data_IF_299026934935
#
_entry.id   IF_299026934935
#
_cell.length_a   1.000
_cell.length_b   1.000
_cell.length_c   1.000
_cell.angle_alpha   90.00
_cell.angle_beta   90.00
_cell.angle_gamma   90.00
#
_symmetry.space_group_name_H-M   'P 1'
#
loop_
_entity.id
_entity.type
_entity.pdbx_description
1 polymer ?
#
# COMPACT_ATOMS: atom_id res chain seq x y z
N UNK A 1 -18.80 -5.58 6.66
CA UNK A 1 -18.49 -4.93 4.62
C UNK A 1 -16.69 -5.65 4.22
N UNK A 2 -17.21 -6.28 3.09
CA UNK A 2 -16.16 -6.71 2.39
C UNK A 2 -15.97 -5.08 2.27
N UNK A 3 -14.42 -5.13 2.16
CA UNK A 3 -13.69 -4.08 2.24
C UNK A 3 -11.92 -4.46 2.08
N UNK A 4 -11.76 -5.08 1.46
CA UNK A 4 -10.53 -5.60 1.09
C UNK A 4 -9.91 -3.94 0.54
N UNK A 5 -8.43 -4.05 0.63
CA UNK A 5 -8.01 -3.06 -0.07
C UNK A 5 -7.44 -3.33 -1.91
N UNK A 6 -7.91 -2.21 -1.92
CA UNK A 6 -7.79 -2.67 -3.73
C UNK A 6 -6.47 -2.09 -4.41
N UNK A 7 -6.04 -1.17 -4.05
CA UNK A 7 -4.75 -0.39 -4.47
C UNK A 7 -4.14 0.37 -3.76
N UNK A 8 -2.72 0.54 -3.34
CA UNK A 8 -1.82 1.53 -3.14
C UNK A 8 -1.40 2.73 -4.19
N UNK A 9 -1.30 4.30 -4.04
CA UNK A 9 -0.97 4.81 -4.89
C UNK A 9 0.01 5.23 -4.52
N UNK A 10 1.27 5.35 -5.75
CA UNK A 10 2.13 6.18 -5.21
C UNK A 10 2.16 7.32 -6.67
N UNK A 11 3.33 8.62 -6.23
CA UNK A 11 3.01 8.86 -8.19
C UNK A 11 4.53 9.08 -7.98
N UNK A 12 5.05 9.13 -9.80
CA UNK A 12 6.24 9.06 -9.71
C UNK A 12 6.43 9.69 -10.75
N UNK A 13 8.11 10.44 -10.99
CA UNK A 13 8.43 11.22 -11.98
C UNK A 13 8.63 11.28 -13.83
N UNK A 14 8.77 9.88 -13.97
CA UNK A 14 8.73 9.20 -15.28
C UNK A 14 8.31 8.00 -15.32
N UNK A 15 7.37 7.97 -15.70
CA UNK A 15 5.77 6.93 -16.03
C UNK A 15 6.73 5.94 -16.70
N UNK A 16 7.43 6.02 -17.77
CA UNK A 16 8.21 5.29 -18.79
C UNK A 16 9.17 4.36 -17.63
N UNK A 17 9.98 4.80 -16.96
CA UNK A 17 11.06 4.76 -16.24
C UNK A 17 10.21 3.42 -14.82
N UNK A 18 9.56 4.24 -14.17
CA UNK A 18 8.60 3.33 -13.54
C UNK A 18 8.28 1.77 -13.91
N UNK A 19 7.40 2.11 -15.58
CA UNK A 19 6.54 0.91 -15.27
C UNK A 19 7.73 -0.04 -16.75
N UNK A 20 8.87 0.17 -16.87
CA UNK A 20 10.18 -0.51 -17.66
C UNK A 20 10.84 -1.10 -15.68
N UNK A 21 10.84 -0.48 -14.81
CA UNK A 21 11.25 -0.84 -13.08
C UNK A 21 10.29 -2.12 -13.01
N UNK A 22 9.02 -1.59 -12.93
CA UNK A 22 7.88 -3.12 -12.50
C UNK A 22 7.87 -4.06 -13.14
N UNK A 23 7.85 -3.38 -14.94
CA UNK A 23 7.64 -5.09 -15.45
C UNK A 23 9.15 -5.57 -15.61
N UNK A 24 10.05 -5.39 -15.66
CA UNK A 24 11.50 -6.32 -15.68
C UNK A 24 11.47 -6.87 -14.33
N UNK A 25 10.91 -6.40 -13.24
CA UNK A 25 12.20 -6.49 -11.72
C UNK A 25 10.98 -7.11 -10.83
N UNK A 26 9.92 -7.13 -11.21
CA UNK A 26 8.94 -7.85 -10.72
C UNK A 26 7.61 -8.33 -11.76
N UNK A 27 8.09 -8.63 -12.69
CA UNK A 27 7.14 -8.83 -13.74
C UNK A 27 5.95 -8.42 -13.91
N UNK A 28 5.54 -7.29 -13.48
CA UNK A 28 4.27 -6.66 -13.31
C UNK A 28 3.67 -6.35 -14.67
N UNK A 29 2.03 -6.81 -15.03
CA UNK A 29 1.35 -6.40 -16.05
C UNK A 29 0.59 -5.00 -15.93
N UNK A 30 0.38 -4.23 -16.68
CA UNK A 30 -0.62 -3.13 -16.78
C UNK A 30 -2.17 -4.31 -16.63
N UNK A 31 -2.79 -3.71 -15.35
CA UNK A 31 -4.42 -4.37 -14.82
C UNK A 31 -5.30 -3.25 -15.35
N UNK A 32 -4.81 -1.70 -15.31
CA UNK A 32 -5.80 -0.74 -15.92
C UNK A 32 -5.12 0.55 -16.22
N UNK A 33 -5.90 1.45 -17.37
CA UNK A 33 -4.96 2.71 -17.50
C UNK A 33 -6.05 3.82 -17.16
N UNK A 34 -5.73 4.93 -16.70
CA UNK A 34 -6.98 5.84 -16.88
C UNK A 34 -5.50 7.48 -17.46
N UNK A 35 -6.47 7.87 -18.54
CA UNK A 35 -5.46 8.82 -19.33
C UNK A 35 -6.44 10.32 -18.62
N UNK A 36 -6.21 11.35 -18.04
CA UNK A 36 -6.60 12.70 -17.92
C UNK A 36 -5.68 13.60 -18.40
N UNK A 37 -6.57 15.07 -18.86
CA UNK A 37 -4.97 15.90 -19.38
C UNK A 37 -4.26 16.40 -18.74
N UNK A 38 -4.71 16.02 -17.33
CA UNK A 38 -3.19 16.65 -16.44
C UNK A 38 -2.46 15.16 -16.03
N UNK A 39 -2.95 14.43 -15.84
CA UNK A 39 -2.20 13.21 -14.92
C UNK A 39 -2.77 11.92 -15.92
N UNK A 40 -1.81 11.00 -15.42
CA UNK A 40 -2.13 9.19 -15.78
C UNK A 40 -1.78 8.41 -14.78
N UNK A 41 -2.57 7.33 -14.14
CA UNK A 41 -3.14 6.32 -13.63
C UNK A 41 -2.90 5.07 -14.56
N UNK A 42 -1.53 4.19 -13.57
CA UNK A 42 -1.53 3.02 -14.22
C UNK A 42 -1.62 2.12 -13.10
N UNK A 43 -2.17 1.01 -12.95
CA UNK A 43 -2.70 0.13 -12.20
C UNK A 43 -1.47 -1.20 -12.73
N UNK A 44 -1.07 -1.71 -11.77
CA UNK A 44 0.12 -2.70 -12.30
C UNK A 44 -0.57 -3.96 -11.13
N UNK A 45 0.39 -4.92 -11.29
CA UNK A 45 0.25 -6.20 -10.40
C UNK A 45 0.78 -7.72 -11.27
N UNK A 46 1.00 -8.42 -10.77
CA UNK A 46 1.64 -10.21 -11.39
C UNK A 46 0.26 -10.24 -12.15
N UNK A 47 0.84 -11.11 -13.22
CA UNK A 47 0.09 -11.64 -14.50
C UNK A 47 -1.34 -12.57 -13.49
N UNK A 48 -1.63 -13.18 -12.73
CA UNK A 48 -2.46 -14.10 -11.71
C UNK A 48 -2.53 -13.46 -10.44
N UNK A 49 -3.23 -12.28 -10.42
CA UNK A 49 -3.73 -11.94 -9.52
C UNK A 49 -4.68 -12.78 -9.07
N UNK A 50 -4.80 -12.94 -7.80
CA UNK A 50 -5.92 -13.23 -6.76
C UNK A 50 -7.12 -12.05 -6.58
N UNK A 51 -8.17 -12.61 -6.86
CA UNK A 51 -9.89 -11.40 -6.49
C UNK A 51 -9.51 -10.75 -5.62
N UNK A 52 -8.58 -10.83 -4.34
CA UNK A 52 -8.55 -10.13 -3.41
C UNK A 52 -7.49 -9.87 -3.23
N UNK A 53 -6.29 -9.61 -4.16
CA UNK A 53 -5.11 -8.74 -3.89
C UNK A 53 -5.22 -7.59 -4.45
N UNK A 54 -4.47 -6.72 -3.63
CA UNK A 54 -4.21 -5.39 -4.24
C UNK A 54 -3.40 -5.13 -5.48
N UNK A 55 -3.49 -3.74 -6.28
CA UNK A 55 -2.76 -3.23 -7.33
C UNK A 55 -1.83 -2.41 -6.90
N UNK A 56 -0.58 -2.35 -7.68
CA UNK A 56 -0.03 -0.81 -7.03
C UNK A 56 -0.85 -0.05 -8.24
N UNK A 57 -0.73 1.21 -7.88
CA UNK A 57 -1.41 2.60 -8.27
C UNK A 57 -0.10 3.40 -8.64
N UNK A 58 0.71 3.70 -9.89
CA UNK A 58 0.84 5.03 -10.32
C UNK A 58 0.55 5.99 -10.51
N UNK A 59 0.75 7.02 -10.10
CA UNK A 59 -0.01 8.54 -11.05
C UNK A 59 1.23 9.02 -11.25
N UNK A 60 1.10 9.73 -12.78
CA UNK A 60 2.03 10.48 -13.18
C UNK A 60 1.41 11.77 -13.47
N UNK A 61 2.14 12.90 -13.02
CA UNK A 61 1.29 14.34 -13.36
C UNK A 61 2.49 14.96 -14.32
N UNK A 62 1.63 15.73 -15.63
CA UNK A 62 1.95 15.89 -16.55
C UNK A 62 2.42 17.85 -16.66
N UNK A 63 3.17 17.34 -15.25
CA UNK A 63 3.34 18.78 -15.08
C UNK A 63 5.45 18.86 -14.93
N UNK A 64 5.88 17.96 -15.02
CA UNK A 64 7.23 17.75 -14.55
C UNK A 64 8.13 17.93 -13.22
N UNK A 65 7.05 17.74 -12.32
CA UNK A 65 6.91 18.06 -10.69
C UNK A 65 8.11 17.03 -10.03
N UNK A 66 8.58 17.40 -8.95
CA UNK A 66 9.58 16.16 -8.26
C UNK A 66 8.66 16.22 -7.06
N UNK A 67 8.53 15.16 -6.38
CA UNK A 67 8.04 14.66 -4.97
C UNK A 67 9.04 14.49 -3.83
N UNK A 68 8.52 15.18 -2.71
CA UNK A 68 8.66 15.07 -1.27
C UNK A 68 8.76 13.45 -0.17
N UNK A 69 9.06 12.59 -0.40
CA UNK A 69 9.08 11.02 0.13
C UNK A 69 8.56 11.19 1.32
N UNK A 70 8.71 12.61 2.35
CA UNK A 70 8.16 12.31 3.63
C UNK A 70 8.74 11.18 4.57
N UNK A 71 8.38 11.10 5.78
CA UNK A 71 8.36 9.66 6.21
C UNK A 71 7.08 9.53 7.43
N UNK A 72 5.93 9.72 6.77
CA UNK A 72 4.60 9.10 7.25
C UNK A 72 4.43 7.69 6.59
N UNK A 73 4.08 7.55 5.38
CA UNK A 73 4.43 6.24 4.64
C UNK A 73 6.04 5.54 4.88
N UNK A 74 5.82 4.52 4.56
CA UNK A 74 7.14 3.33 4.83
C UNK A 74 7.45 2.82 3.54
N UNK A 75 6.56 2.02 3.03
CA UNK A 75 6.83 1.28 1.99
C UNK A 75 5.58 0.66 1.46
N UNK A 76 5.90 -0.44 0.27
CA UNK A 76 5.14 -1.37 -0.26
C UNK A 76 5.94 -2.90 -0.02
N UNK A 77 5.12 -4.28 0.61
CA UNK A 77 6.03 -4.99 0.65
C UNK A 77 4.97 -6.14 -0.77
N UNK A 78 6.20 -6.61 -1.65
CA UNK A 78 6.14 -7.38 -2.37
C UNK A 78 6.40 -9.20 -1.76
N UNK A 79 5.68 -10.28 -2.17
CA UNK A 79 5.55 -11.67 -1.79
C UNK A 79 6.78 -12.31 -2.71
N UNK A 80 7.43 -12.89 -1.98
CA UNK A 80 8.45 -14.28 -2.69
C UNK A 80 7.97 -15.46 -1.63
N UNK A 81 8.03 -16.56 -2.26
CA UNK A 81 7.84 -18.18 -1.75
C UNK A 81 8.64 -18.16 -0.35
N UNK A 82 8.50 -19.24 0.27
CA UNK A 82 9.14 -19.50 1.77
C UNK A 82 10.32 -20.39 0.95
N UNK A 83 11.61 -19.64 1.50
CA UNK A 83 12.94 -20.00 1.42
C UNK A 83 13.74 -19.58 0.12
N UNK A 84 12.95 -18.57 -0.82
CA UNK A 84 13.50 -17.80 -2.16
C UNK A 84 13.74 -16.52 -2.09
N UNK A 85 13.88 -15.60 -0.69
CA UNK A 85 14.20 -14.47 -0.82
C UNK A 85 15.91 -13.91 -1.19
N UNK A 86 16.67 -14.94 -0.77
CA UNK A 86 17.96 -14.64 -0.73
C UNK A 86 18.35 -14.49 -2.74
N UNK A 87 17.61 -15.25 -3.27
CA UNK A 87 17.65 -15.52 -4.69
C UNK A 87 16.84 -14.39 -5.44
N UNK A 88 16.06 -14.19 -4.91
CA UNK A 88 15.09 -13.01 -5.63
C UNK A 88 16.08 -11.41 -5.48
N UNK A 89 16.42 -11.61 -4.46
CA UNK A 89 16.96 -10.14 -3.61
C UNK A 89 18.31 -10.14 -4.51
N UNK A 90 19.12 -11.19 -5.21
CA UNK A 90 20.73 -11.73 -5.38
C UNK A 90 20.36 -10.87 -6.90
N UNK A 91 19.10 -11.32 -7.47
CA UNK A 91 18.37 -11.35 -9.05
C UNK A 91 18.83 -9.72 -9.39
N UNK A 92 17.51 -9.24 -8.60
CA UNK A 92 17.43 -8.12 -8.50
C UNK A 92 18.68 -7.19 -8.38
N UNK A 93 18.99 -7.37 -7.69
CA UNK A 93 20.73 -6.80 -7.59
C UNK A 93 21.99 -7.12 -8.89
N UNK A 94 21.77 -8.02 -9.20
CA UNK A 94 22.25 -8.37 -10.54
C UNK A 94 21.56 -7.42 -11.84
N UNK A 95 20.51 -7.43 -11.66
CA UNK A 95 19.72 -6.61 -12.71
C UNK A 95 19.78 -5.33 -12.55
N UNK A 96 20.45 -5.00 -11.71
CA UNK A 96 21.08 -3.31 -11.09
C UNK A 96 19.99 -2.54 -10.28
N UNK A 97 18.92 -2.92 -9.81
CA UNK A 97 18.01 -2.70 -8.72
C UNK A 97 18.60 -2.29 -7.44
N UNK A 98 18.98 -1.12 -7.12
CA UNK A 98 19.25 0.04 -5.39
C UNK A 98 19.02 -1.04 -4.40
N UNK A 99 20.09 -1.44 -4.05
CA UNK A 99 20.52 -2.27 -2.76
C UNK A 99 20.37 -0.76 -1.55
N UNK A 100 19.79 -1.70 -0.76
CA UNK A 100 18.86 -0.78 0.27
C UNK A 100 19.29 -1.64 1.40
N UNK A 101 18.44 -2.57 2.05
CA UNK A 101 18.83 -3.56 2.98
C UNK A 101 18.35 -4.69 2.50
N UNK A 102 19.70 -5.31 2.69
CA UNK A 102 20.23 -7.08 2.59
C UNK A 102 19.13 -8.02 3.60
N UNK A 103 19.19 -8.90 3.46
CA UNK A 103 18.52 -10.13 3.71
C UNK A 103 19.10 -10.41 5.28
N UNK A 104 20.73 -10.86 5.64
CA UNK A 104 20.93 -10.49 6.26
C UNK A 104 20.59 -9.35 7.29
N UNK A 105 20.95 -8.72 7.54
CA UNK A 105 20.74 -7.20 8.01
C UNK A 105 19.21 -7.06 8.74
N UNK A 106 18.46 -7.88 7.81
CA UNK A 106 17.07 -8.09 7.91
C UNK A 106 16.75 -9.49 9.17
N UNK A 107 17.28 -10.29 9.60
CA UNK A 107 17.57 -11.39 10.09
C UNK A 107 17.31 -12.42 9.19
N UNK A 108 17.05 -12.58 8.15
CA UNK A 108 16.68 -13.39 6.90
C UNK A 108 15.51 -13.76 6.66
N UNK A 109 15.20 -12.79 7.24
CA UNK A 109 13.36 -12.65 6.91
C UNK A 109 12.64 -12.02 6.03
N UNK A 110 12.76 -10.53 5.58
CA UNK A 110 12.53 -9.58 4.22
C UNK A 110 13.50 -8.82 3.66
N UNK A 111 13.77 -8.13 2.89
CA UNK A 111 14.74 -7.52 2.41
C UNK A 111 14.14 -6.07 1.76
N UNK A 112 15.22 -4.83 1.47
CA UNK A 112 14.39 -4.32 0.56
C UNK A 112 15.57 -3.55 -0.23
N UNK A 113 14.84 -3.15 -1.68
CA UNK A 113 15.65 -2.24 -2.72
C UNK A 113 14.56 -1.07 -2.76
N UNK A 114 14.70 -0.45 -4.14
CA UNK A 114 14.34 0.90 -4.24
C UNK A 114 13.76 1.17 -5.67
N UNK A 115 12.61 1.68 -5.91
CA UNK A 115 11.94 1.93 -7.09
C UNK A 115 12.93 3.09 -7.73
N UNK A 116 12.72 3.16 -9.00
CA UNK A 116 13.75 4.65 -9.60
C UNK A 116 13.35 6.00 -8.91
N UNK A 117 12.24 6.47 -8.15
CA UNK A 117 11.66 7.47 -7.35
C UNK A 117 12.38 7.57 -5.99
N UNK A 118 12.63 6.43 -5.35
CA UNK A 118 13.63 5.61 -4.24
C UNK A 118 12.58 5.49 -3.25
N UNK A 119 11.32 5.43 -3.50
CA UNK A 119 9.83 4.43 -2.88
C UNK A 119 10.61 3.21 -2.45
N UNK A 120 10.84 2.48 -0.65
CA UNK A 120 10.47 1.67 -0.48
C UNK A 120 9.95 0.39 -0.87
N UNK A 121 11.07 -0.68 -1.40
CA UNK A 121 10.12 -2.05 -1.92
C UNK A 121 10.29 -2.85 -0.95
N UNK A 122 9.47 -3.28 -0.06
CA UNK A 122 10.05 -4.30 0.61
C UNK A 122 9.60 -6.10 -0.10
N UNK A 123 10.62 -7.13 0.20
CA UNK A 123 10.42 -8.64 -0.18
C UNK A 123 10.50 -8.99 0.78
N UNK A 124 9.12 -9.81 0.96
CA UNK A 124 8.83 -10.91 1.92
C UNK A 124 8.18 -12.00 1.57
N UNK A 125 9.07 -13.08 2.52
CA UNK A 125 8.29 -14.35 1.91
C UNK A 125 7.12 -14.87 2.57
N UNK A 126 6.42 -15.89 2.21
CA UNK A 126 5.39 -15.97 2.11
C UNK A 126 4.88 -17.62 2.37
N UNK A 127 4.08 -18.32 2.72
CA UNK A 127 3.65 -19.98 2.60
C UNK A 127 2.96 -20.04 1.31
N UNK A 128 3.89 -20.61 0.39
CA UNK A 128 3.35 -20.88 -1.25
C UNK A 128 1.96 -21.33 -1.70
N UNK A 129 1.36 -20.37 -2.35
CA UNK A 129 -0.10 -20.93 -3.22
C UNK A 129 -0.26 -19.56 -3.79
N UNK A 130 0.27 -18.66 -3.34
CA UNK A 130 0.33 -16.87 -3.68
C UNK A 130 0.93 -16.67 -4.68
N UNK A 131 0.85 -15.70 -5.89
CA UNK A 131 1.35 -15.29 -6.85
C UNK A 131 2.78 -14.16 -6.13
N UNK A 132 4.05 -14.99 -6.67
CA UNK A 132 5.38 -14.16 -6.70
C UNK A 132 5.12 -12.37 -6.69
N UNK A 133 5.90 -11.53 -6.36
CA UNK A 133 5.07 -10.76 -6.50
C UNK A 133 3.79 -9.77 -6.17
N UNK A 134 3.33 -10.89 -5.71
CA UNK A 134 1.49 -9.71 -4.88
C UNK A 134 1.72 -8.90 -4.00
N UNK A 135 1.65 -7.89 -3.77
CA UNK A 135 1.52 -6.93 -2.47
C UNK A 135 0.96 -7.65 -0.98
N UNK A 136 1.66 -7.49 -0.02
CA UNK A 136 1.78 -8.25 0.94
C UNK A 136 1.21 -7.38 1.87
N UNK A 137 1.89 -6.25 2.03
CA UNK A 137 1.20 -5.31 2.86
C UNK A 137 1.88 -3.64 2.29
N UNK A 138 1.08 -2.31 2.76
CA UNK A 138 1.32 -1.15 2.97
C UNK A 138 1.92 -0.49 4.45
N UNK A 139 2.62 0.12 4.08
CA UNK A 139 3.55 0.58 5.80
C UNK A 139 3.30 1.78 5.99
N UNK A 140 2.00 2.15 6.63
CA UNK A 140 2.13 3.83 7.65
C UNK A 140 2.44 3.78 8.77
N UNK A 141 3.21 4.49 9.46
CA UNK A 141 3.78 4.61 10.57
C UNK A 141 2.55 5.99 11.31
N UNK A 142 2.23 5.36 12.41
CA UNK A 142 1.42 5.94 13.27
C UNK A 142 1.83 6.89 14.52
N UNK A 143 1.10 7.52 15.29
CA UNK A 143 1.85 8.54 16.41
C UNK A 143 1.32 7.74 17.62
N UNK A 144 0.29 6.97 18.09
CA UNK A 144 -0.81 6.30 18.65
C UNK A 144 -0.90 5.19 18.05
N UNK A 145 -0.67 3.84 18.31
CA UNK A 145 -1.11 2.32 17.75
C UNK A 145 -2.46 2.61 18.47
N UNK A 146 -3.04 2.69 19.92
CA UNK A 146 -4.57 2.55 20.04
C UNK A 146 -4.63 3.40 19.33
N UNK A 147 -4.71 4.42 18.93
CA UNK A 147 -5.87 5.01 17.72
C UNK A 147 -5.79 4.43 16.94
N UNK A 148 -4.77 4.47 16.46
CA UNK A 148 -4.53 3.58 14.98
C UNK A 148 -5.55 2.65 14.76
N UNK A 149 -5.17 1.32 15.67
CA UNK A 149 -5.77 0.53 15.78
C UNK A 149 -7.23 0.00 16.00
N UNK A 150 -7.93 0.96 16.58
CA UNK A 150 -8.95 2.04 16.99
C UNK A 150 -9.92 2.20 15.60
N UNK A 151 -9.33 3.00 14.87
CA UNK A 151 -9.34 3.82 13.83
C UNK A 151 -10.06 2.30 12.71
N UNK A 152 -8.58 1.51 12.69
CA UNK A 152 -9.01 0.55 11.42
C UNK A 152 -10.10 -0.48 12.24
N UNK A 153 -10.25 -0.84 13.18
CA UNK A 153 -11.51 -1.89 14.20
C UNK A 153 -12.66 -1.12 13.91
N UNK A 154 -12.44 0.13 14.13
CA UNK A 154 -14.14 0.25 14.62
C UNK A 154 -14.84 1.01 13.14
N UNK A 155 -13.70 1.83 12.18
CA UNK A 155 -14.35 2.54 11.24
C UNK A 155 -14.61 1.56 9.99
N UNK A 156 -13.39 0.85 9.97
CA UNK A 156 -13.48 -0.49 8.59
C UNK A 156 -14.02 -1.62 8.81
N UNK A 157 -13.67 -2.46 9.86
CA UNK A 157 -14.02 -3.64 11.11
C UNK A 157 -12.42 -4.84 10.27
N UNK A 158 -11.67 -3.93 10.31
CA UNK A 158 -10.58 -4.78 10.23
C UNK A 158 -10.28 -5.78 11.10
N UNK A 159 -9.61 -6.55 11.38
CA UNK A 159 -9.65 -7.35 12.50
C UNK A 159 -7.52 -7.61 12.88
N UNK A 160 -6.95 -7.85 13.61
CA UNK A 160 -5.33 -7.88 13.58
C UNK A 160 -5.10 -8.94 12.84
N UNK A 161 -4.05 -9.75 12.16
CA UNK A 161 -3.84 -10.30 11.03
C UNK A 161 -2.13 -10.51 11.09
N UNK A 162 -1.33 -10.08 12.21
CA UNK A 162 0.02 -9.86 12.27
C UNK A 162 0.37 -8.80 13.85
N UNK A 163 1.32 -9.34 14.33
CA UNK A 163 2.08 -8.25 15.29
C UNK A 163 3.64 -8.71 15.25
N UNK A 164 4.40 -8.36 15.20
CA UNK A 164 5.92 -7.69 15.29
C UNK A 164 6.47 -6.62 16.26
N UNK A 165 6.96 -7.19 17.20
CA UNK A 165 7.29 -6.28 17.93
C UNK A 165 9.33 -6.06 18.71
N UNK A 166 9.87 -5.11 18.40
CA UNK A 166 10.99 -4.49 18.81
C UNK A 166 11.07 -4.26 20.33
N UNK A 167 12.47 -3.90 20.98
CA UNK A 167 12.55 -2.59 21.88
C UNK A 167 12.30 -1.48 21.44
N UNK A 168 12.00 -1.57 20.11
CA UNK A 168 12.30 0.22 19.96
C UNK A 168 10.84 0.58 19.07
N UNK A 169 9.94 -0.23 18.33
CA UNK A 169 8.73 -0.10 18.00
C UNK A 169 8.08 -1.12 17.68
N UNK A 170 6.71 -1.18 17.01
CA UNK A 170 5.76 -2.35 17.25
C UNK A 170 4.88 -2.06 15.88
N UNK A 171 5.15 -3.33 14.90
CA UNK A 171 4.42 -3.54 13.76
C UNK A 171 3.27 -4.49 13.94
N UNK A 172 2.03 -3.36 13.88
CA UNK A 172 0.80 -4.01 13.66
C UNK A 172 -0.22 -4.29 11.79
N UNK A 173 -0.39 -5.65 11.87
CA UNK A 173 -1.22 -5.55 10.71
C UNK A 173 -2.57 -5.87 10.68
N UNK A 174 -3.15 -5.10 9.95
CA UNK A 174 -4.68 -5.25 9.84
C UNK A 174 -5.43 -5.45 8.54
N UNK A 175 -6.47 -6.62 8.52
CA UNK A 175 -7.10 -6.78 7.50
C UNK A 175 -8.90 -6.77 7.19
N UNK A 176 -9.57 -7.04 6.45
CA UNK A 176 -10.83 -7.26 7.29
C UNK A 176 -10.98 -8.46 7.57
N UNK A 177 -12.32 -9.00 8.36
CA UNK A 177 -12.19 -10.24 8.78
C UNK A 177 -12.90 -11.12 8.02
N UNK A 178 -12.17 -12.20 7.93
CA UNK A 178 -12.14 -13.53 6.68
C UNK A 178 -12.10 -12.87 5.39
N UNK A 179 -10.97 -11.95 4.99
CA UNK A 179 -10.20 -11.43 3.93
C UNK A 179 -9.56 -13.06 3.98
N UNK A 180 -8.68 -13.79 2.95
CA UNK A 180 -7.66 -14.42 2.36
C UNK A 180 -6.50 -14.07 3.12
N UNK A 181 -5.42 -14.92 3.15
CA UNK A 181 -4.05 -14.12 2.95
C UNK A 181 -3.42 -13.70 1.55
N UNK A 182 -4.49 -13.83 0.73
CA UNK A 182 -3.73 -13.04 -0.45
C UNK A 182 -4.38 -11.44 -0.30
N UNK A 183 -5.24 -10.78 0.80
CA UNK A 183 -5.49 -9.81 1.24
C UNK A 183 -4.28 -9.13 1.42
N UNK A 184 -3.87 -7.83 0.47
CA UNK A 184 -2.94 -6.89 1.35
C UNK A 184 -3.73 -6.37 2.77
N UNK A 185 -2.61 -6.31 3.52
CA UNK A 185 -2.70 -5.75 5.16
C UNK A 185 -2.51 -4.27 5.23
N UNK A 186 -2.77 -3.50 6.07
CA UNK A 186 -1.92 -2.25 6.52
C UNK A 186 -1.00 -2.27 7.70
N UNK A 187 -0.26 -2.44 7.24
CA UNK A 187 0.94 -2.22 8.43
C UNK A 187 1.15 -0.95 9.37
N UNK A 188 0.36 -1.20 10.56
CA UNK A 188 0.99 0.42 11.38
C UNK A 188 2.39 0.14 12.34
N UNK A 189 3.19 0.75 11.90
CA UNK A 189 4.24 0.59 12.58
C UNK A 189 4.45 2.33 13.89
N UNK A 190 4.20 1.82 14.75
CA UNK A 190 4.43 2.61 16.23
C UNK A 190 5.66 2.53 16.86
N UNK A 191 6.56 3.76 16.98
CA UNK A 191 8.00 4.03 17.47
C UNK A 191 7.39 4.63 18.23
N UNK A 192 8.61 3.75 19.48
CA UNK A 192 8.60 4.25 21.53
C UNK A 192 8.44 5.32 21.77
N UNK A 193 9.31 6.33 20.75
CA UNK A 193 9.53 7.85 20.86
C UNK A 193 9.24 8.82 20.58
N UNK A 194 7.41 8.58 20.42
CA UNK A 194 6.76 9.75 20.45
C UNK A 194 7.08 10.84 19.60
N UNK A 195 7.54 10.30 18.08
CA UNK A 195 7.95 10.81 17.35
C UNK A 195 6.51 10.84 16.46
N UNK A 196 6.81 12.73 15.74
CA UNK A 196 5.61 12.85 14.67
C UNK A 196 6.13 12.73 13.56
N UNK A 197 5.68 12.58 12.06
CA UNK A 197 5.82 11.95 10.75
C UNK A 197 5.66 13.25 9.90
N UNK A 198 5.91 13.56 9.19
CA UNK A 198 6.15 14.26 7.37
C UNK A 198 4.86 13.46 6.81
N UNK A 199 4.00 13.78 6.17
CA UNK A 199 3.05 12.98 5.02
C UNK A 199 4.21 12.87 3.62
N UNK A 200 4.94 14.24 3.12
CA UNK A 200 4.78 14.39 1.87
C UNK A 200 4.23 14.18 1.24
N UNK A 201 4.50 14.39 -0.54
CA UNK A 201 3.45 14.01 -1.24
C UNK A 201 3.70 13.12 -2.34
N UNK A 202 5.02 12.48 -2.16
CA UNK A 202 5.16 10.99 -3.00
C UNK A 202 3.74 10.31 -2.78
N UNK A 203 3.85 10.10 -1.93
CA UNK A 203 2.53 8.58 -1.32
C UNK A 203 1.40 9.22 -1.50
N UNK A 204 0.16 9.07 -2.60
CA UNK A 204 -0.83 9.43 -2.29
C UNK A 204 -2.66 8.94 -1.41
N UNK A 205 -2.03 7.87 -1.29
CA UNK A 205 -3.29 6.89 -0.29
C UNK A 205 -3.33 5.67 -0.70
N UNK A 206 -4.32 5.18 0.80
CA UNK A 206 -4.40 3.49 0.40
C UNK A 206 -6.33 3.54 -0.10
N UNK A 207 -6.33 2.15 -0.99
CA UNK A 207 -7.84 2.21 -1.42
C UNK A 207 -8.73 1.17 -0.74
N UNK A 208 -9.89 1.34 -0.63
CA UNK A 208 -10.29 -0.01 -0.09
C UNK A 208 -11.82 0.26 -0.79
N UNK A 209 -11.84 -1.33 -1.31
CA UNK A 209 -12.78 -1.44 -2.25
C UNK A 209 -14.45 -1.68 -1.30
N UNK A 210 -15.54 -0.65 -2.14
CA UNK A 210 -17.30 -0.51 -1.12
C UNK A 210 -17.62 -1.96 -1.90
N UNK A 211 -18.62 -2.56 -1.55
CA UNK A 211 -19.49 -3.80 -2.20
C UNK A 211 -20.60 -2.49 -2.63
N UNK A 212 -20.96 -1.32 -1.73
CA UNK A 212 -21.52 -0.38 -2.36
C UNK A 212 -20.91 0.92 -1.70
N UNK A 213 -20.94 1.99 -2.48
CA UNK A 213 -20.02 3.57 -2.31
C UNK A 213 -20.72 4.32 -1.13
N UNK A 214 -22.19 4.50 -1.33
CA UNK A 214 -23.10 4.82 -0.93
C UNK A 214 -23.62 4.70 0.68
N UNK A 215 -23.49 3.06 0.68
CA UNK A 215 -23.85 2.55 1.71
C UNK A 215 -22.57 2.66 2.58
N UNK A 216 -21.49 2.16 2.22
CA UNK A 216 -20.61 1.99 2.94
C UNK A 216 -19.68 3.72 3.15
N UNK A 217 -20.03 4.46 2.45
CA UNK A 217 -20.03 5.89 3.31
C UNK A 217 -20.53 6.14 4.13
N UNK A 218 -22.15 6.17 3.97
CA UNK A 218 -22.92 6.27 5.34
C UNK A 218 -22.89 5.88 6.23
N UNK A 219 -22.01 4.04 6.39
CA UNK A 219 -21.62 3.54 7.41
C UNK A 219 -20.84 4.42 8.19
N UNK A 220 -19.26 5.03 7.17
CA UNK A 220 -18.28 5.49 8.15
C UNK A 220 -18.41 7.07 8.46
N UNK A 221 -19.58 7.63 8.03
CA UNK A 221 -20.30 8.73 8.74
C UNK A 221 -20.87 8.82 10.08
N UNK A 222 -21.56 7.34 10.42
CA UNK A 222 -22.53 7.15 11.64
C UNK A 222 -21.31 6.66 12.20
N UNK A 223 -20.24 5.56 12.47
CA UNK A 223 -19.05 5.94 12.75
C UNK A 223 -18.13 6.96 13.03
N UNK A 224 -18.86 8.28 12.66
CA UNK A 224 -17.60 9.24 12.59
C UNK A 224 -16.48 9.03 12.05
N UNK A 225 -16.18 8.70 11.12
CA UNK A 225 -14.51 9.14 10.32
C UNK A 225 -14.74 10.57 9.60
N UNK A 226 -13.76 10.14 9.21
CA UNK A 226 -13.16 12.70 8.81
C UNK A 226 -14.27 12.48 7.79
N UNK A 227 -14.50 13.27 7.48
CA UNK A 227 -15.98 13.79 6.50
C UNK A 227 -14.92 14.67 5.59
N UNK A 228 -14.06 14.40 4.38
CA UNK A 228 -12.91 14.83 3.77
C UNK A 228 -13.35 15.19 2.63
N UNK A 229 -14.14 13.60 1.65
CA UNK A 229 -14.33 14.01 0.31
C UNK A 229 -15.23 12.97 0.24
N UNK A 230 -16.81 13.57 0.07
CA UNK A 230 -17.76 12.75 0.11
C UNK A 230 -18.43 11.84 -1.37
N UNK A 231 -19.04 11.23 -1.72
CA UNK A 231 -19.31 10.87 -3.13
C UNK A 231 -19.90 11.60 -3.76
N UNK A 232 -20.50 12.64 -3.93
CA UNK A 232 -21.06 13.69 -4.46
C UNK A 232 -20.09 15.03 -5.24
N UNK A 233 -19.01 14.97 -4.07
CA UNK A 233 -17.57 15.62 -4.49
C UNK A 233 -16.96 14.92 -5.37
N UNK A 234 -17.17 13.41 -5.92
CA UNK A 234 -16.26 12.73 -6.24
C UNK A 234 -17.03 12.36 -7.87
N UNK A 235 -18.00 12.74 -8.30
CA UNK A 235 -18.64 12.18 -8.94
C UNK A 235 -19.20 10.73 -9.03
N UNK A 236 -19.67 10.66 -7.65
CA UNK A 236 -19.84 9.28 -7.18
C UNK A 236 -18.92 8.20 -7.58
N UNK A 237 -17.64 7.92 -8.23
CA UNK A 237 -16.65 7.29 -7.99
C UNK A 237 -16.05 6.53 -6.91
N UNK A 238 -15.81 7.44 -6.39
CA UNK A 238 -15.06 7.21 -5.21
C UNK A 238 -15.11 8.43 -3.95
N UNK A 239 -14.91 8.12 -2.56
CA UNK A 239 -15.01 9.14 -1.95
C UNK A 239 -13.46 8.87 -0.24
N UNK A 240 -13.12 9.78 0.07
CA UNK A 240 -12.24 9.83 0.67
C UNK A 240 -12.70 10.42 2.04
N UNK A 241 -11.81 9.28 3.39
CA UNK A 241 -11.85 9.72 4.49
C UNK A 241 -10.28 9.46 4.97
N UNK A 242 -9.82 10.20 6.19
CA UNK A 242 -8.67 10.22 6.64
C UNK A 242 -8.02 9.46 7.71
N UNK A 243 -7.22 9.07 8.55
CA UNK A 243 -6.77 8.54 9.80
C UNK A 243 -6.47 9.78 10.79
N UNK A 244 -6.15 9.21 12.14
CA UNK A 244 -5.90 10.03 12.83
C UNK A 244 -4.74 10.83 12.92
N UNK A 245 -4.01 10.73 11.86
CA UNK A 245 -2.73 11.24 11.24
C UNK A 245 -2.42 11.75 10.19
N UNK A 246 -3.57 11.30 9.73
CA UNK A 246 -3.74 11.99 8.30
C UNK A 246 -3.65 11.44 6.87
N UNK A 247 -3.61 10.47 7.29
CA UNK A 247 -3.22 9.19 5.60
C UNK A 247 -4.49 9.12 5.51
N UNK A 248 -4.57 9.74 3.88
CA UNK A 248 -5.98 9.36 2.90
C UNK A 248 -6.13 7.98 2.52
N UNK A 249 -7.30 7.35 2.91
CA UNK A 249 -8.07 6.35 2.40
C UNK A 249 -9.31 6.71 1.67
N UNK A 250 -9.14 6.14 0.69
CA UNK A 250 -10.07 6.06 -0.60
C UNK A 250 -11.34 5.02 -0.52
N UNK A 251 -12.31 4.95 -0.37
CA UNK A 251 -13.42 3.97 -0.61
C UNK A 251 -13.96 4.06 -2.25
N UNK A 252 -13.49 3.13 -3.04
CA UNK A 252 -13.72 2.97 -4.05
C UNK A 252 -14.97 2.03 -4.67
N UNK A 253 -16.00 2.88 -5.30
CA UNK A 253 -16.89 2.42 -6.23
C UNK A 253 -16.46 1.05 -7.38
N UNK A 254 -17.36 -0.52 -6.73
CA UNK A 254 -17.32 -1.27 -7.18
C UNK A 254 -17.50 -1.31 -9.11
N UNK A 255 -18.10 -0.12 -9.14
CA UNK A 255 -18.40 -0.09 -10.52
C UNK A 255 -17.16 0.84 -11.42
N UNK A 256 -16.89 1.52 -11.13
CA UNK A 256 -15.93 2.59 -11.37
C UNK A 256 -14.62 2.10 -11.89
#
# INVERSE_FOLDING_TARGET
MSGVLDHVMMRVEDLEESLDWYTTHLDYEEKGRWEADTFTNVYLGPEEMHDEGAMLELTYNHDDRTYEMGDAWGHIAVRVPEGELEEHYEQLLDEGVEDYRDPESCGGRYAFVKDPDGHEVEIVQRDADLPTWSLDHTMIRVEDADEALGFWARKFEYVPDGRWESDTFANYFMKPRGASDAAMTVELTYNYDGRSYTMGDAWGHLCVRADDLHDYWETLMEREADDYRDPASCEDRYAFTRDQDGHEIEILNPES
#
